data_IF_869319913524
#
_entry.id   IF_869319913524
#
_cell.length_a   1.000
_cell.length_b   1.000
_cell.length_c   1.000
_cell.angle_alpha   90.00
_cell.angle_beta   90.00
_cell.angle_gamma   90.00
#
_symmetry.space_group_name_H-M   'P 1'
#
loop_
_entity.id
_entity.type
_entity.pdbx_description
1 polymer ?
#
# COMPACT_ATOMS: atom_id res chain seq x y z
N UNK A 1 -6.26 0.37 -9.63
CA UNK A 1 -4.95 1.68 -10.27
C UNK A 1 -3.93 1.22 -9.59
N UNK A 2 -3.06 1.74 -10.55
CA UNK A 2 -1.42 1.15 -10.39
C UNK A 2 -0.81 2.20 -10.33
N UNK A 3 -0.01 2.19 -9.37
CA UNK A 3 0.71 2.85 -8.60
C UNK A 3 2.44 2.59 -8.61
N UNK A 4 3.14 3.55 -9.95
CA UNK A 4 4.55 3.04 -9.43
C UNK A 4 4.83 4.14 -8.56
N UNK A 5 5.80 3.37 -7.66
CA UNK A 5 7.07 4.37 -6.80
C UNK A 5 8.39 3.99 -7.03
N UNK A 6 8.51 4.77 -7.95
CA UNK A 6 9.97 5.07 -8.64
C UNK A 6 11.16 4.98 -7.43
N UNK A 7 11.93 4.23 -7.86
CA UNK A 7 12.92 3.76 -6.60
C UNK A 7 14.16 4.68 -6.86
N UNK A 8 14.74 5.81 -6.30
CA UNK A 8 15.88 6.43 -6.90
C UNK A 8 17.16 6.08 -6.36
N UNK A 9 17.29 5.53 -4.83
CA UNK A 9 18.45 4.68 -4.32
C UNK A 9 18.46 3.36 -4.27
N UNK A 10 19.20 2.22 -4.21
CA UNK A 10 18.90 1.23 -4.35
C UNK A 10 20.65 1.33 -3.25
N UNK A 11 20.53 0.91 -1.86
CA UNK A 11 21.54 0.86 -1.24
C UNK A 11 21.67 -0.46 -0.72
N UNK A 12 23.16 -1.30 -0.83
CA UNK A 12 23.61 -2.54 -0.45
C UNK A 12 23.90 -2.49 0.81
N UNK A 13 23.55 -3.16 1.82
CA UNK A 13 23.88 -3.25 3.09
C UNK A 13 24.88 -4.63 2.54
N UNK A 14 26.26 -4.49 2.56
CA UNK A 14 27.17 -5.59 2.77
C UNK A 14 26.97 -6.44 4.42
N UNK A 15 26.27 -7.18 4.19
CA UNK A 15 26.47 -8.52 5.07
C UNK A 15 25.50 -9.80 5.28
N UNK A 16 25.37 -10.76 4.16
CA UNK A 16 25.29 -11.50 4.43
C UNK A 16 25.43 -12.87 3.06
N UNK A 17 25.98 -14.82 3.18
CA UNK A 17 26.47 -14.86 2.69
C UNK A 17 25.13 -15.70 1.99
N UNK A 18 23.74 -14.95 1.92
CA UNK A 18 23.14 -15.68 0.93
C UNK A 18 23.04 -15.22 -0.58
N UNK A 19 22.93 -15.97 -1.76
CA UNK A 19 22.39 -15.46 -3.14
C UNK A 19 20.95 -14.58 -2.90
N UNK A 20 21.21 -13.64 -2.23
CA UNK A 20 19.89 -12.96 -2.78
C UNK A 20 19.69 -11.96 -4.01
N UNK A 21 18.69 -11.62 -4.58
CA UNK A 21 18.53 -11.51 -5.74
C UNK A 21 19.27 -10.01 -5.96
N UNK A 22 20.22 -9.46 -6.62
CA UNK A 22 20.63 -8.07 -6.32
C UNK A 22 19.67 -7.42 -6.97
N UNK A 23 19.12 -6.25 -6.88
CA UNK A 23 18.00 -5.42 -7.28
C UNK A 23 19.36 -4.35 -7.58
N UNK A 24 18.86 -3.53 -8.78
CA UNK A 24 19.97 -2.51 -9.76
C UNK A 24 19.29 -1.78 -9.51
N UNK A 25 19.57 -0.23 -9.28
CA UNK A 25 19.03 1.43 -9.67
C UNK A 25 17.91 1.22 -10.83
N UNK A 26 16.83 1.89 -10.71
CA UNK A 26 15.87 1.54 -11.50
C UNK A 26 15.01 0.78 -11.42
N UNK A 27 15.17 -0.10 -10.79
CA UNK A 27 14.00 -0.84 -9.74
C UNK A 27 12.88 -0.27 -9.09
N UNK A 28 11.58 -0.50 -9.95
CA UNK A 28 10.72 -0.26 -9.38
C UNK A 28 9.89 -0.61 -8.15
N UNK A 29 9.15 0.12 -6.88
CA UNK A 29 8.23 -0.29 -6.51
C UNK A 29 6.73 -0.32 -6.72
N UNK A 30 5.77 -1.23 -7.49
CA UNK A 30 4.25 -0.45 -7.13
C UNK A 30 3.48 -0.84 -5.98
N UNK A 31 2.79 0.13 -6.07
CA UNK A 31 1.55 0.05 -4.69
C UNK A 31 0.17 -0.62 -5.83
N UNK A 32 -0.09 -1.70 -5.45
CA UNK A 32 -1.30 -2.28 -6.32
C UNK A 32 -2.36 -2.01 -5.20
N UNK A 33 -3.65 -1.40 -5.55
CA UNK A 33 -4.43 -0.97 -4.34
C UNK A 33 -4.28 0.65 -4.32
N UNK A 34 -4.76 0.56 -3.05
CA UNK A 34 -5.14 2.32 -2.49
C UNK A 34 -4.43 1.78 -0.52
N UNK A 35 -3.62 3.22 -0.02
CA UNK A 35 -3.56 2.88 0.89
C UNK A 35 -4.92 3.41 1.91
N UNK A 36 -4.38 3.09 3.10
CA UNK A 36 -5.11 2.55 4.08
C UNK A 36 -6.70 2.19 3.61
N UNK A 37 -7.13 1.95 3.09
CA UNK A 37 -8.53 1.67 2.16
C UNK A 37 -9.06 0.49 3.34
N UNK A 38 -8.58 -0.78 3.55
CA UNK A 38 -9.22 -1.44 4.20
C UNK A 38 -9.83 -0.99 5.85
N UNK A 39 -8.48 -0.54 6.55
CA UNK A 39 -8.37 0.17 7.78
C UNK A 39 -9.82 1.29 7.28
N UNK A 40 -10.04 2.35 6.57
CA UNK A 40 -10.92 3.02 6.06
C UNK A 40 -12.33 2.31 6.35
N UNK A 41 -12.36 1.05 5.63
CA UNK A 41 -13.88 0.32 5.47
C UNK A 41 -14.13 0.18 7.09
N UNK A 42 -13.17 -0.53 8.07
CA UNK A 42 -13.42 -1.04 9.36
C UNK A 42 -13.86 0.11 10.05
N UNK A 43 -13.56 1.29 10.26
CA UNK A 43 -13.87 2.46 10.50
C UNK A 43 -15.02 3.15 9.92
N UNK A 44 -15.64 2.68 8.90
CA UNK A 44 -17.01 2.83 7.94
C UNK A 44 -17.77 1.65 9.19
N UNK A 45 -17.15 0.54 9.02
CA UNK A 45 -18.29 -0.51 9.82
C UNK A 45 -18.34 -0.19 11.21
N UNK A 46 -17.38 -0.19 12.02
CA UNK A 46 -17.46 -0.11 13.64
C UNK A 46 -18.00 1.64 14.21
N UNK A 47 -17.39 2.34 13.34
CA UNK A 47 -18.39 3.47 13.80
C UNK A 47 -18.90 4.58 13.11
N UNK A 48 -19.70 4.08 12.48
CA UNK A 48 -21.09 4.55 11.30
C UNK A 48 -21.68 5.95 11.98
N UNK A 49 -21.90 5.46 13.33
CA UNK A 49 -22.81 5.99 14.30
C UNK A 49 -22.63 7.43 14.55
N UNK A 50 -20.59 7.76 14.64
CA UNK A 50 -20.36 8.68 14.88
C UNK A 50 -19.84 9.49 13.60
N UNK A 51 -19.51 8.93 12.56
CA UNK A 51 -18.80 9.74 10.93
C UNK A 51 -20.90 9.91 10.20
N UNK A 52 -21.40 9.63 10.81
CA UNK A 52 -23.17 9.99 10.48
C UNK A 52 -23.23 11.60 11.26
N UNK A 53 -22.67 12.08 12.23
CA UNK A 53 -22.37 12.91 12.56
C UNK A 53 -22.19 14.27 11.76
N UNK A 54 -20.95 13.40 11.28
CA UNK A 54 -20.72 14.76 9.87
C UNK A 54 -20.79 14.77 8.40
N UNK A 55 -20.96 13.25 8.14
CA UNK A 55 -21.18 12.47 7.00
C UNK A 55 -22.59 12.18 6.55
N UNK A 56 -22.66 12.60 5.01
CA UNK A 56 -24.29 12.58 4.68
C UNK A 56 -24.04 10.61 4.17
N UNK A 57 -25.43 10.12 4.72
CA UNK A 57 -25.71 8.48 4.58
C UNK A 57 -25.63 7.98 2.89
N UNK A 58 -25.31 9.16 2.24
CA UNK A 58 -24.69 8.71 0.47
C UNK A 58 -22.77 8.76 0.58
N UNK A 59 -22.54 9.83 1.57
CA UNK A 59 -21.04 9.69 1.19
C UNK A 59 -20.74 8.08 2.16
N UNK A 60 -21.13 7.76 3.47
CA UNK A 60 -20.90 6.57 3.52
C UNK A 60 -21.21 5.24 2.79
N UNK A 61 -22.44 5.38 2.17
CA UNK A 61 -22.42 3.99 1.10
C UNK A 61 -21.98 3.97 0.53
N UNK A 62 -21.25 5.26 -0.13
CA UNK A 62 -20.04 5.33 -1.38
C UNK A 62 -18.86 4.96 -0.68
N UNK A 63 -18.45 4.90 0.47
CA UNK A 63 -17.56 4.72 1.38
C UNK A 63 -17.27 2.82 1.19
N UNK A 64 -18.27 2.77 1.43
CA UNK A 64 -18.68 0.81 1.58
C UNK A 64 -18.07 0.35 0.23
N UNK A 65 -18.75 0.58 -0.36
CA UNK A 65 -18.40 0.45 -2.07
C UNK A 65 -17.20 0.38 -2.38
N UNK A 66 -16.22 0.92 -1.34
CA UNK A 66 -14.76 1.01 -1.96
C UNK A 66 -14.32 -0.53 -2.34
N UNK A 67 -14.87 -1.34 -1.19
CA UNK A 67 -14.37 -2.72 -1.10
C UNK A 67 -13.81 -3.29 -2.40
N UNK A 68 -14.53 -3.18 -3.41
CA UNK A 68 -14.38 -3.39 -4.41
C UNK A 68 -13.26 -3.14 -5.60
N UNK A 69 -12.30 -2.27 -4.72
CA UNK A 69 -10.85 -1.88 -5.04
C UNK A 69 -10.02 -2.22 -4.00
N UNK A 70 -10.18 -3.78 -3.35
CA UNK A 70 -9.20 -4.52 -2.31
C UNK A 70 -8.67 -5.26 -3.42
N UNK A 71 -7.16 -5.63 -3.39
CA UNK A 71 -6.88 -6.61 -4.35
C UNK A 71 -6.84 -7.84 -3.56
N UNK A 72 -6.76 -9.15 -4.37
CA UNK A 72 -7.41 -10.37 -3.66
C UNK A 72 -5.79 -10.91 -3.92
N UNK A 73 -5.56 -11.62 -3.17
CA UNK A 73 -4.30 -12.95 -3.14
C UNK A 73 -3.86 -13.66 -4.74
N UNK A 74 -4.96 -14.33 -5.17
CA UNK A 74 -5.62 -14.52 -6.23
C UNK A 74 -4.86 -13.61 -7.90
N UNK A 75 -5.21 -12.13 -7.48
CA UNK A 75 -4.52 -11.31 -8.74
C UNK A 75 -3.08 -11.25 -8.74
N UNK A 76 -2.58 -11.92 -7.53
CA UNK A 76 -1.06 -11.13 -7.37
C UNK A 76 -0.75 -12.20 -7.62
N UNK A 77 -1.01 -13.49 -7.74
CA UNK A 77 -0.38 -14.94 -8.04
C UNK A 77 0.00 -14.72 -9.72
N UNK A 78 -0.48 -13.95 -10.35
CA UNK A 78 -0.41 -13.84 -12.09
C UNK A 78 0.67 -12.99 -11.85
N UNK A 79 1.85 -12.19 -11.31
CA UNK A 79 3.05 -11.98 -11.29
C UNK A 79 4.20 -12.92 -11.71
N UNK A 80 5.06 -11.80 -12.75
CA UNK A 80 6.11 -12.86 -12.72
C UNK A 80 7.06 -13.36 -11.49
N UNK A 81 7.57 -14.60 -11.89
CA UNK A 81 8.76 -15.31 -11.26
C UNK A 81 9.60 -14.18 -10.41
N UNK A 82 10.12 -13.72 -11.14
CA UNK A 82 11.52 -12.56 -10.64
C UNK A 82 10.68 -11.57 -9.42
N UNK A 83 8.97 -11.06 -9.85
CA UNK A 83 8.84 -10.15 -9.16
C UNK A 83 8.52 -10.71 -7.50
N UNK A 84 8.67 -9.61 -6.92
CA UNK A 84 8.51 -9.66 -5.04
C UNK A 84 7.63 -8.97 -4.78
N UNK A 85 6.65 -9.80 -3.99
CA UNK A 85 5.10 -9.14 -3.92
C UNK A 85 5.58 -9.21 -2.24
N UNK A 86 4.90 -8.24 -1.59
CA UNK A 86 4.06 -7.72 -0.28
C UNK A 86 2.73 -7.54 0.45
N UNK A 87 2.40 -8.10 0.68
CA UNK A 87 0.75 -7.57 1.22
C UNK A 87 1.03 -6.02 2.61
N UNK A 88 0.51 -5.12 2.21
CA UNK A 88 0.38 -4.59 3.31
C UNK A 88 -0.73 -4.78 4.23
N UNK A 89 -0.48 -4.73 5.90
CA UNK A 89 -1.27 -4.97 6.73
C UNK A 89 -1.12 -3.87 7.76
N UNK A 90 -1.59 -4.59 9.10
CA UNK A 90 -1.25 -3.69 10.01
C UNK A 90 0.12 -2.80 10.09
N UNK A 91 -0.07 -1.58 10.56
CA UNK A 91 0.98 -0.55 10.33
C UNK A 91 1.00 0.15 8.59
N UNK A 92 0.32 -0.32 8.15
CA UNK A 92 -0.26 0.21 6.51
C UNK A 92 0.72 0.28 5.93
N UNK A 93 0.81 1.04 4.72
CA UNK A 93 2.01 1.26 3.64
C UNK A 93 3.25 0.78 3.81
N UNK A 94 3.50 1.76 5.11
CA UNK A 94 4.92 2.56 5.45
C UNK A 94 5.38 1.04 6.21
N UNK A 95 4.81 0.48 6.81
CA UNK A 95 5.21 -0.88 7.29
C UNK A 95 5.45 -2.15 6.55
N UNK A 96 4.38 -2.18 5.19
CA UNK A 96 4.52 -2.65 4.06
C UNK A 96 6.17 -2.68 3.80
N UNK A 97 5.99 -1.00 3.37
CA UNK A 97 7.61 -0.75 2.58
C UNK A 97 8.85 -0.70 3.70
N UNK A 98 8.91 -0.82 4.38
CA UNK A 98 9.58 -1.65 5.79
C UNK A 98 10.09 -2.77 5.63
N UNK A 99 9.12 -3.31 5.69
CA UNK A 99 9.84 -4.48 5.58
C UNK A 99 9.77 -5.68 4.36
N UNK A 100 9.68 -5.28 3.46
CA UNK A 100 9.75 -5.41 1.84
C UNK A 100 11.42 -4.75 1.75
N UNK A 101 11.96 -3.64 2.60
CA UNK A 101 13.78 -3.53 2.34
C UNK A 101 14.11 -4.06 3.14
N UNK A 102 13.82 -4.72 4.03
CA UNK A 102 14.32 -5.37 5.15
C UNK A 102 14.64 -6.50 5.11
N UNK A 103 13.43 -7.42 4.11
CA UNK A 103 13.77 -8.34 3.17
C UNK A 103 14.83 -8.32 2.26
N UNK A 104 14.48 -7.67 1.57
CA UNK A 104 15.27 -7.40 0.29
C UNK A 104 16.75 -6.70 0.40
N UNK A 105 17.13 -6.17 1.56
CA UNK A 105 18.51 -5.89 1.87
C UNK A 105 18.32 -4.27 1.21
N UNK A 106 17.11 -3.35 0.46
CA UNK A 106 17.58 -2.08 -0.38
C UNK A 106 17.27 -1.15 0.89
N UNK A 107 17.92 -0.20 0.38
CA UNK A 107 17.24 1.22 0.49
C UNK A 107 16.11 1.59 -0.30
N UNK A 108 15.42 2.67 0.01
CA UNK A 108 14.55 3.17 -1.23
C UNK A 108 14.12 4.73 -0.94
N UNK A 109 13.64 5.59 -1.50
CA UNK A 109 13.22 6.63 -1.99
C UNK A 109 11.71 7.07 -1.86
N UNK A 110 10.70 7.48 -1.19
CA UNK A 110 9.38 7.59 -1.50
C UNK A 110 9.15 8.88 -1.68
N UNK A 111 8.05 9.41 -2.97
CA UNK A 111 7.45 10.40 -3.15
C UNK A 111 5.76 9.84 -2.37
N UNK A 112 5.39 10.59 -0.91
CA UNK A 112 4.26 10.69 -0.67
C UNK A 112 3.46 10.90 -1.63
N UNK A 113 3.48 11.87 -2.82
CA UNK A 113 2.62 12.63 -3.65
C UNK A 113 1.71 11.41 -4.77
N UNK A 114 2.58 10.09 -5.05
CA UNK A 114 2.95 9.37 -5.81
C UNK A 114 1.42 8.16 -5.06
N UNK A 115 1.70 8.06 -3.54
CA UNK A 115 0.97 6.77 -2.94
C UNK A 115 -0.60 6.88 -3.30
N UNK A 116 -1.18 6.27 -3.75
CA UNK A 116 -3.36 6.10 -4.42
C UNK A 116 -3.84 6.55 -2.86
N UNK A 117 -4.22 7.05 -2.71
CA UNK A 117 -5.41 7.25 -1.57
C UNK A 117 -6.66 8.02 -2.30
N UNK A 118 -7.73 7.06 -2.05
CA UNK A 118 -8.74 7.77 -1.92
C UNK A 118 -9.23 8.65 -1.29
N UNK A 119 -10.35 9.86 -1.63
CA UNK A 119 -10.77 11.00 -1.02
C UNK A 119 -11.57 10.15 0.09
N UNK A 120 -12.24 9.19 0.06
CA UNK A 120 -12.97 8.96 1.05
C UNK A 120 -12.17 8.25 2.40
N UNK A 121 -10.78 7.74 1.95
CA UNK A 121 -9.96 7.62 3.20
C UNK A 121 -9.00 8.73 3.53
N UNK A 122 -8.81 9.91 2.66
CA UNK A 122 -8.46 11.25 3.45
C UNK A 122 -9.38 11.86 4.63
N UNK A 123 -10.87 11.69 3.95
CA UNK A 123 -12.32 12.51 4.37
C UNK A 123 -12.00 11.57 6.33
N UNK A 124 -12.18 10.53 6.13
CA UNK A 124 -12.17 9.41 7.11
C UNK A 124 -11.13 9.76 8.37
N UNK A 125 -10.30 9.73 7.55
CA UNK A 125 -8.67 9.75 8.44
C UNK A 125 -8.56 10.88 8.97
N UNK A 126 -8.99 12.03 8.48
CA UNK A 126 -8.94 13.51 9.25
C UNK A 126 -9.80 13.60 10.09
N UNK A 127 -11.20 13.13 10.29
CA UNK A 127 -12.17 13.02 11.34
C UNK A 127 -11.69 12.41 12.09
N UNK A 128 -11.04 11.13 12.48
CA UNK A 128 -10.37 10.26 13.64
C UNK A 128 -9.22 11.50 13.60
N UNK A 129 -8.68 11.78 13.18
CA UNK A 129 -7.23 12.30 13.40
C UNK A 129 -5.96 11.44 13.16
N UNK A 130 -6.14 10.37 12.20
CA UNK A 130 -5.42 9.26 12.00
C UNK A 130 -4.53 9.69 10.60
N UNK A 131 -3.18 8.65 10.73
CA UNK A 131 -2.56 9.06 9.42
C UNK A 131 -2.97 8.05 8.31
N UNK A 132 -3.41 8.25 7.20
CA UNK A 132 -3.68 7.06 6.18
C UNK A 132 -2.63 5.87 5.64
N UNK A 133 -0.86 6.20 5.87
CA UNK A 133 -0.42 5.62 5.45
C UNK A 133 0.37 4.81 6.57
N UNK A 134 -0.47 5.20 7.82
CA UNK A 134 -0.20 4.08 8.85
C UNK A 134 -1.15 2.64 9.17
N UNK A 135 -2.78 3.41 8.51
CA UNK A 135 -3.77 2.58 8.57
C UNK A 135 -3.79 1.26 7.68
N UNK A 136 -4.25 0.23 8.35
CA UNK A 136 -4.22 -0.81 8.39
C UNK A 136 -4.62 -1.24 6.63
N UNK A 137 -3.75 -1.52 5.62
CA UNK A 137 -3.83 -1.64 4.20
C UNK A 137 -3.82 -3.03 3.16
N UNK A 138 -4.43 -3.76 4.59
CA UNK A 138 -4.95 -5.66 4.01
C UNK A 138 -5.68 -5.05 2.74
N UNK A 139 -5.48 -6.06 1.67
CA UNK A 139 -6.23 -6.03 -0.10
C UNK A 139 -5.35 -4.64 -0.55
N UNK A 140 -4.18 -3.96 -0.23
CA UNK A 140 -3.29 -3.57 -0.91
C UNK A 140 -1.56 -4.58 -0.82
N UNK A 141 -1.02 -4.63 -1.98
CA UNK A 141 0.18 -5.05 -2.57
C UNK A 141 1.22 -4.25 -2.81
N UNK A 142 2.26 -4.87 -2.24
CA UNK A 142 3.95 -3.53 -2.78
C UNK A 142 4.34 -4.88 -3.47
N UNK A 143 4.83 -4.80 -5.06
CA UNK A 143 5.55 -5.46 -5.69
C UNK A 143 6.08 -4.69 -6.12
N UNK A 144 7.82 -5.81 -5.80
CA UNK A 144 8.96 -5.04 -6.33
C UNK A 144 9.23 -6.03 -7.77
N UNK A 145 9.61 -5.18 -8.83
CA UNK A 145 10.05 -5.85 -9.90
C UNK A 145 11.20 -4.51 -10.93
N UNK A 146 12.13 -5.20 -11.84
CA UNK A 146 12.73 -4.64 -12.82
C UNK A 146 11.87 -4.28 -14.15
N UNK A 147 10.76 -4.53 -14.00
CA UNK A 147 10.00 -4.26 -15.37
C UNK A 147 8.49 -3.51 -14.81
N UNK A 148 8.39 -2.20 -14.51
CA UNK A 148 7.01 -1.63 -13.54
C UNK A 148 5.81 -1.51 -14.57
N UNK A 149 6.55 -1.20 -15.98
CA UNK A 149 5.32 -1.26 -16.99
C UNK A 149 4.50 -2.12 -17.84
N UNK A 150 4.39 -3.79 -17.54
CA UNK A 150 4.30 -4.76 -17.80
C UNK A 150 3.45 -5.26 -16.63
#
# INVERSE_FOLDING_TARGET
>A
MRTVIQITAVGVKENSKQQMKKWFPGTEIILCGYTGLEGTLRLVEEAEADLRTRFTPSFIEKTKRCKESLIFPEQILKLPEEAKSRQCGDGGVLCGLWELAEAEKIGFEIDFSKLALKQETVEICEFFQLNPYLLTSAGSYLVLTEHGEE
#
